data_IF_255526571375
#
_entry.id   IF_255526571375
#
_cell.length_a   1.000
_cell.length_b   1.000
_cell.length_c   1.000
_cell.angle_alpha   90.00
_cell.angle_beta   90.00
_cell.angle_gamma   90.00
#
_symmetry.space_group_name_H-M   'P 1'
#
loop_
_entity.id
_entity.type
_entity.pdbx_description
1 polymer ?
#
# COMPACT_ATOMS: atom_id res chain seq x y z
N UNK A 1 11.69 -14.04 14.32
CA UNK A 1 11.28 -13.29 12.94
C UNK A 1 9.81 -13.06 12.99
N UNK A 2 9.41 -14.23 11.97
CA UNK A 2 8.12 -14.44 11.75
C UNK A 2 7.05 -13.85 12.87
N UNK A 3 7.06 -13.57 13.86
CA UNK A 3 6.06 -13.01 14.76
C UNK A 3 5.97 -11.72 14.43
N UNK A 4 7.24 -11.07 14.51
CA UNK A 4 7.89 -9.50 14.28
C UNK A 4 7.28 -9.03 12.68
N UNK A 5 7.42 -10.18 12.03
CA UNK A 5 7.21 -9.64 10.71
C UNK A 5 5.47 -9.72 10.59
N UNK A 6 4.85 -10.62 11.13
CA UNK A 6 3.36 -10.71 11.22
C UNK A 6 2.97 -9.66 12.16
N UNK A 7 3.34 -9.04 13.06
CA UNK A 7 2.92 -7.55 13.71
C UNK A 7 2.98 -6.43 12.17
N UNK A 8 4.28 -6.50 12.00
CA UNK A 8 4.60 -5.49 11.70
C UNK A 8 3.44 -5.36 9.78
N UNK A 9 3.41 -6.42 9.69
CA UNK A 9 2.34 -6.15 8.25
C UNK A 9 1.15 -6.12 9.03
N UNK A 10 0.95 -6.29 9.92
CA UNK A 10 -0.70 -6.53 10.74
C UNK A 10 -1.06 -5.08 10.87
N UNK A 11 0.14 -3.76 11.50
CA UNK A 11 -0.02 -2.69 11.67
C UNK A 11 0.20 -1.66 10.62
N UNK A 12 0.96 -1.82 9.30
CA UNK A 12 0.72 -1.30 7.98
C UNK A 12 -0.43 -1.37 7.45
N UNK A 13 -1.13 -2.79 7.61
CA UNK A 13 -2.47 -3.00 6.80
C UNK A 13 -3.78 -2.21 7.23
N UNK A 14 -3.58 -1.84 9.03
CA UNK A 14 -5.03 -1.09 9.60
C UNK A 14 -5.05 0.07 8.31
N UNK A 15 -3.90 0.82 8.56
CA UNK A 15 -3.60 2.31 8.05
C UNK A 15 -4.39 2.14 6.47
N UNK A 16 -3.88 1.55 5.65
CA UNK A 16 -3.60 1.35 4.40
C UNK A 16 -5.27 1.11 3.96
N UNK A 17 -6.47 -0.07 4.41
CA UNK A 17 -7.70 -0.74 4.75
C UNK A 17 -8.53 0.55 5.01
N UNK A 18 -7.94 1.47 6.19
CA UNK A 18 -9.20 2.25 6.85
C UNK A 18 -8.57 3.48 5.56
N UNK A 19 -7.82 4.15 4.73
CA UNK A 19 -7.34 4.79 3.64
C UNK A 19 -8.22 4.37 2.34
N UNK A 20 -8.34 2.80 1.62
CA UNK A 20 -8.85 2.22 0.83
C UNK A 20 -10.49 2.73 1.06
N UNK A 21 -11.03 2.28 2.41
CA UNK A 21 -12.34 2.82 2.84
C UNK A 21 -13.23 3.76 2.84
N UNK A 22 -12.29 4.43 3.38
CA UNK A 22 -12.54 5.81 2.94
C UNK A 22 -12.44 6.39 1.73
N UNK A 23 -11.64 6.21 0.26
CA UNK A 23 -11.63 6.55 -0.59
C UNK A 23 -12.92 5.87 -1.20
N UNK A 24 -13.51 4.97 -1.38
CA UNK A 24 -14.26 4.10 -1.76
C UNK A 24 -15.55 4.95 -0.85
N UNK A 25 -15.87 5.05 0.42
CA UNK A 25 -17.00 5.62 0.39
C UNK A 25 -16.96 7.12 -0.39
N UNK A 26 -15.97 8.30 -0.23
CA UNK A 26 -16.01 9.06 -1.01
C UNK A 26 -16.15 8.75 -2.73
N UNK A 27 -15.92 8.28 -3.48
CA UNK A 27 -16.71 8.20 -4.43
C UNK A 27 -18.33 6.83 -4.73
N UNK A 28 -18.53 7.49 -3.04
CA UNK A 28 -20.36 7.32 -3.05
C UNK A 28 -20.66 5.72 -3.27
N UNK A 29 -20.04 5.28 -2.70
CA UNK A 29 -20.44 3.46 -2.38
C UNK A 29 -21.22 3.59 -1.24
N UNK A 30 -21.96 2.44 -0.91
CA UNK A 30 -22.64 2.32 0.26
C UNK A 30 -21.47 1.84 1.42
N UNK A 31 -21.35 1.68 2.54
CA UNK A 31 -20.74 1.07 3.63
C UNK A 31 -20.72 -0.31 4.11
N UNK A 32 -21.68 -0.69 3.67
CA UNK A 32 -22.33 -2.42 3.52
C UNK A 32 -21.26 -3.01 2.29
N UNK A 33 -21.34 -2.27 1.25
CA UNK A 33 -20.39 -2.76 -0.18
C UNK A 33 -18.79 -2.25 0.21
N UNK A 34 -18.56 -1.37 0.53
CA UNK A 34 -17.28 -1.03 1.39
C UNK A 34 -16.71 -1.69 2.01
N UNK A 35 -17.21 -2.19 3.07
CA UNK A 35 -17.12 -3.27 3.78
C UNK A 35 -16.65 -5.12 3.57
N UNK A 36 -17.04 -5.49 2.39
CA UNK A 36 -17.89 -6.41 1.35
C UNK A 36 -16.44 -6.55 0.79
N UNK A 37 -15.87 -5.15 0.12
CA UNK A 37 -14.99 -5.58 -0.51
C UNK A 37 -13.89 -5.65 -0.12
N UNK A 38 -13.18 -4.74 1.10
CA UNK A 38 -12.01 -4.82 1.85
C UNK A 38 -12.00 -6.50 2.38
N UNK A 39 -12.97 -6.88 2.92
CA UNK A 39 -13.03 -8.40 3.60
C UNK A 39 -12.51 -9.12 2.37
N UNK A 40 -13.17 -9.30 0.84
CA UNK A 40 -12.43 -10.07 -0.11
C UNK A 40 -11.48 -9.55 -0.61
N UNK A 41 -10.94 -8.51 -0.82
CA UNK A 41 -8.93 -8.74 -0.86
C UNK A 41 -8.40 -8.51 0.56
N UNK A 42 -9.48 -8.63 1.58
CA UNK A 42 -7.78 -9.57 2.68
C UNK A 42 -8.31 -11.06 2.49
N UNK A 43 -9.31 -11.41 2.46
CA UNK A 43 -8.75 -12.76 1.94
C UNK A 43 -8.08 -13.35 0.92
N UNK A 44 -7.99 -12.31 -0.31
CA UNK A 44 -6.95 -12.50 -1.42
C UNK A 44 -5.61 -12.71 -0.92
N UNK A 45 -5.33 -11.14 0.04
CA UNK A 45 -3.95 -11.45 0.45
C UNK A 45 -3.71 -12.24 1.48
N UNK A 46 -4.54 -12.91 2.32
CA UNK A 46 -4.54 -14.06 3.05
C UNK A 46 -4.50 -15.30 2.08
N UNK A 47 -5.20 -16.05 1.21
CA UNK A 47 -5.08 -16.77 0.63
C UNK A 47 -3.29 -16.97 -0.48
N UNK A 48 -3.17 -15.81 -0.50
CA UNK A 48 -1.82 -14.89 -1.49
C UNK A 48 -0.40 -15.77 -0.42
N UNK A 49 -1.31 -15.66 1.09
CA UNK A 49 0.06 -15.81 2.03
C UNK A 49 0.06 -17.45 2.49
N UNK A 50 -1.12 -17.80 2.03
CA UNK A 50 -0.63 -19.30 2.60
C UNK A 50 -0.14 -20.18 1.14
N UNK A 51 -0.64 -19.41 0.12
CA UNK A 51 0.38 -19.87 -1.45
C UNK A 51 1.65 -19.90 -1.26
N UNK A 52 1.79 -18.76 -0.87
CA UNK A 52 3.82 -18.80 -0.80
C UNK A 52 4.32 -19.23 -0.32
N UNK A 53 3.49 -19.68 1.22
CA UNK A 53 3.95 -20.72 2.69
C UNK A 53 4.26 -22.10 2.24
N UNK A 54 3.54 -22.59 1.35
CA UNK A 54 3.61 -24.13 0.92
C UNK A 54 4.61 -24.13 -0.42
N UNK A 55 4.33 -22.92 -1.75
CA UNK A 55 5.59 -23.35 -2.59
C UNK A 55 6.93 -22.53 -2.59
N UNK A 56 6.99 -21.67 -1.43
CA UNK A 56 8.17 -21.16 -1.00
C UNK A 56 9.16 -21.72 -2.32
N UNK A 57 9.64 -22.54 -1.55
CA UNK A 57 10.51 -23.28 -2.44
C UNK A 57 10.85 -23.65 -4.22
N UNK A 58 9.56 -23.93 -4.40
CA UNK A 58 9.48 -23.78 -6.15
C UNK A 58 9.36 -22.45 -6.54
N UNK A 59 9.21 -21.83 -6.34
CA UNK A 59 9.05 -19.99 -6.33
C UNK A 59 10.41 -19.05 -5.81
N UNK A 60 11.28 -19.32 -5.52
CA UNK A 60 12.65 -19.18 -4.45
C UNK A 60 13.59 -18.47 -6.24
N UNK A 61 13.57 -19.03 -7.01
CA UNK A 61 13.84 -18.13 -8.17
C UNK A 61 13.42 -17.16 -8.95
N UNK A 62 11.67 -17.02 -8.57
CA UNK A 62 10.57 -16.70 -9.24
C UNK A 62 10.20 -15.04 -8.12
N UNK A 63 11.11 -15.02 -6.98
CA UNK A 63 10.54 -13.96 -5.85
C UNK A 63 11.11 -12.39 -6.41
N UNK A 64 12.35 -12.46 -7.17
CA UNK A 64 12.97 -11.32 -7.53
C UNK A 64 11.79 -10.93 -8.73
N UNK A 65 11.36 -11.64 -9.24
CA UNK A 65 10.38 -10.90 -10.98
C UNK A 65 9.09 -10.53 -10.00
N UNK A 66 8.74 -11.43 -8.81
CA UNK A 66 7.18 -11.22 -8.13
C UNK A 66 7.49 -9.73 -7.21
N UNK A 67 8.85 -9.47 -6.97
CA UNK A 67 9.09 -8.44 -6.27
C UNK A 67 9.10 -7.51 -6.76
N UNK A 68 9.75 -7.59 -8.42
CA UNK A 68 9.60 -6.25 -9.15
C UNK A 68 8.10 -5.53 -9.78
N UNK A 69 7.39 -7.09 -9.73
CA UNK A 69 6.05 -6.84 -10.41
C UNK A 69 4.88 -6.10 -9.38
N UNK A 70 5.65 -6.10 -7.74
CA UNK A 70 4.78 -5.85 -6.63
C UNK A 70 4.97 -4.25 -6.70
N UNK A 71 6.82 -4.02 -6.95
CA UNK A 71 6.83 -2.41 -7.22
C UNK A 71 6.17 -1.81 -8.20
N UNK A 72 6.09 -2.34 -9.60
CA UNK A 72 5.90 -1.88 -10.90
C UNK A 72 4.58 -1.55 -10.65
N UNK A 73 3.50 -2.18 -9.48
CA UNK A 73 1.82 -2.03 -8.72
C UNK A 73 2.13 -0.85 -7.96
N UNK A 74 3.02 -0.29 -7.43
CA UNK A 74 2.74 0.36 -6.47
C UNK A 74 3.37 2.09 -7.05
N UNK A 75 4.31 1.95 -8.16
CA UNK A 75 4.53 3.14 -9.06
C UNK A 75 3.29 3.24 -10.13
N UNK A 76 2.83 1.90 -10.62
CA UNK A 76 1.32 2.24 -11.22
C UNK A 76 0.05 3.00 -10.54
N UNK A 77 0.05 2.64 -9.19
CA UNK A 77 -0.88 3.44 -8.85
C UNK A 77 -0.87 4.79 -8.31
N UNK A 78 0.92 4.96 -7.69
CA UNK A 78 0.97 6.49 -7.15
C UNK A 78 0.88 7.10 -8.30
N UNK A 79 1.42 6.98 -9.69
CA UNK A 79 1.57 7.55 -11.23
C UNK A 79 -0.11 7.80 -11.67
N UNK A 80 -0.82 6.90 -11.90
CA UNK A 80 -2.19 6.42 -12.03
C UNK A 80 -3.40 7.35 -10.87
N UNK A 81 -2.96 7.19 -9.64
CA UNK A 81 -4.39 7.81 -8.90
C UNK A 81 -3.86 8.92 -8.25
N UNK A 82 -2.62 8.41 -7.40
CA UNK A 82 -2.00 9.53 -6.22
C UNK A 82 -1.56 10.94 -7.17
N UNK A 83 -0.63 10.65 -7.84
CA UNK A 83 -0.37 12.13 -8.65
C UNK A 83 -1.56 13.34 -9.17
N UNK A 84 -2.53 12.34 -9.40
CA UNK A 84 -3.48 13.35 -10.59
C UNK A 84 -4.91 13.53 -9.01
N UNK A 85 -4.69 12.78 -8.34
CA UNK A 85 -5.42 13.38 -6.89
C UNK A 85 -5.05 14.49 -6.27
N UNK A 86 -4.03 14.53 -6.11
CA UNK A 86 -2.51 15.31 -5.60
C UNK A 86 -2.76 16.93 -6.74
N UNK A 87 -3.36 16.98 -8.17
CA UNK A 87 -3.58 17.76 -8.82
C UNK A 87 -4.96 18.58 -9.35
N UNK A 88 -5.57 17.55 -9.30
CA UNK A 88 -7.04 17.62 -8.73
C UNK A 88 -7.88 18.86 -7.88
N UNK A 89 -6.98 19.00 -6.42
CA UNK A 89 -7.43 19.54 -5.49
C UNK A 89 -6.22 20.59 -5.64
N UNK A 90 -5.41 20.94 -6.45
CA UNK A 90 -4.89 21.88 -6.25
C UNK A 90 -5.17 22.82 -5.91
N UNK A 91 -4.60 23.83 -4.99
CA UNK A 91 -4.74 25.30 -4.86
C UNK A 91 -3.37 25.48 -4.44
N UNK A 92 -3.27 26.92 -4.92
CA UNK A 92 -1.75 27.22 -5.15
C UNK A 92 -0.94 27.53 -3.77
N UNK A 93 -1.90 28.05 -2.74
CA UNK A 93 -1.21 28.24 -1.56
C UNK A 93 -1.17 26.94 -0.85
N UNK A 94 -1.77 25.99 -1.32
CA UNK A 94 -1.09 24.29 -0.44
C UNK A 94 -0.22 23.68 -1.23
N UNK A 95 0.44 24.12 -2.10
CA UNK A 95 0.95 22.93 -3.48
C UNK A 95 2.19 23.39 -2.54
N UNK A 96 2.99 24.36 -2.31
CA UNK A 96 4.23 24.11 -1.08
C UNK A 96 4.18 22.89 0.19
N UNK A 97 3.05 22.98 0.91
CA UNK A 97 2.73 22.23 2.10
C UNK A 97 2.98 20.31 1.81
N UNK A 98 1.94 20.57 0.38
CA UNK A 98 1.74 18.94 0.04
C UNK A 98 2.83 18.54 -0.39
N UNK A 99 3.80 19.34 -1.30
CA UNK A 99 5.51 19.17 -1.86
C UNK A 99 6.11 19.03 -1.05
N UNK A 100 6.26 19.51 0.55
CA UNK A 100 7.04 19.24 2.04
C UNK A 100 6.59 18.12 2.20
N UNK A 101 5.32 17.56 2.68
CA UNK A 101 4.67 16.49 3.14
C UNK A 101 5.08 15.29 2.33
N UNK A 102 5.34 15.26 1.46
CA UNK A 102 5.70 14.08 0.10
C UNK A 102 6.76 14.34 0.05
N UNK A 103 7.62 15.06 0.28
CA UNK A 103 9.73 15.21 0.39
C UNK A 103 9.87 14.42 1.55
N UNK A 104 8.95 14.77 2.77
CA UNK A 104 9.50 14.48 4.16
C UNK A 104 8.72 13.26 4.29
N UNK A 105 7.63 12.48 3.97
CA UNK A 105 7.24 11.18 3.53
C UNK A 105 8.78 10.69 3.01
N UNK A 106 8.96 10.77 1.90
CA UNK A 106 10.28 10.13 1.19
C UNK A 106 11.50 10.20 1.93
N UNK A 107 11.94 11.17 2.73
CA UNK A 107 12.88 11.18 3.75
C UNK A 107 12.72 10.39 4.72
N UNK A 108 11.38 10.29 5.38
CA UNK A 108 11.09 9.58 6.60
C UNK A 108 11.56 7.94 5.93
N UNK A 109 11.07 7.33 5.01
CA UNK A 109 11.42 6.41 4.44
C UNK A 109 12.53 6.12 3.95
N UNK A 110 13.55 6.89 4.04
CA UNK A 110 14.88 6.74 3.27
C UNK A 110 15.70 6.87 4.80
N UNK A 111 15.49 7.57 5.45
CA UNK A 111 15.94 7.26 6.86
C UNK A 111 15.88 6.11 7.45
N UNK A 112 14.45 5.02 7.80
CA UNK A 112 14.20 4.13 8.03
C UNK A 112 14.83 3.53 7.75
N UNK A 113 14.81 2.77 6.17
CA UNK A 113 15.87 2.25 5.24
C UNK A 113 17.15 2.32 6.12
N UNK A 114 17.67 3.60 6.01
CA UNK A 114 19.11 3.39 6.60
C UNK A 114 19.40 3.06 8.25
N UNK A 115 18.64 3.39 9.00
CA UNK A 115 18.35 2.38 10.22
C UNK A 115 18.08 0.85 10.27
N UNK A 116 17.56 0.79 9.61
CA UNK A 116 17.10 -1.05 9.72
C UNK A 116 17.59 -2.12 8.92
N UNK A 117 18.08 -1.73 7.57
CA UNK A 117 18.95 -1.76 7.32
C UNK A 117 20.75 -1.92 6.99
#
# INVERSE_FOLDING_TARGET
MGVVTALAVFFHEIPHEVGNFGVLLAWGMKKNRVLLFNIFSALAAFAGAILAFYLLAAFANFIPYLIAFAAGNFIYIATSDLIPELHQHFQKETAFSQTLSFVGGILVIWGAIRIFA
#
